data_IF_083628088801
#
_entry.id   IF_083628088801
#
_cell.length_a   1.000
_cell.length_b   1.000
_cell.length_c   1.000
_cell.angle_alpha   90.00
_cell.angle_beta   90.00
_cell.angle_gamma   90.00
#
_symmetry.space_group_name_H-M   'P 1'
#
loop_
_entity.id
_entity.type
_entity.pdbx_description
1 polymer ?
#
# COMPACT_ATOMS: atom_id res chain seq x y z
N UNK A 1 4.17 -17.37 13.86
CA UNK A 1 4.98 -16.20 13.38
C UNK A 1 4.52 -15.54 12.16
N UNK A 2 4.39 -16.21 10.96
CA UNK A 2 3.79 -15.63 9.89
C UNK A 2 2.31 -15.13 10.23
N UNK A 3 1.52 -15.40 11.21
CA UNK A 3 0.26 -15.34 11.08
C UNK A 3 0.04 -13.98 12.12
N UNK A 4 1.15 -13.76 13.12
CA UNK A 4 1.10 -12.21 14.05
C UNK A 4 1.50 -11.58 13.00
N UNK A 5 2.51 -11.34 12.26
CA UNK A 5 2.43 -10.29 11.35
C UNK A 5 1.45 -10.39 10.96
N UNK A 6 0.82 -11.18 10.13
CA UNK A 6 0.32 -10.55 9.18
C UNK A 6 -1.56 -9.96 9.91
N UNK A 7 -1.83 -10.63 10.96
CA UNK A 7 -2.71 -9.90 12.11
C UNK A 7 -2.25 -8.48 12.50
N UNK A 8 -0.82 -8.20 12.28
CA UNK A 8 -0.67 -6.80 13.00
C UNK A 8 -0.88 -6.08 11.49
N UNK A 9 -0.23 -6.48 10.42
CA UNK A 9 -0.83 -5.81 9.17
C UNK A 9 -1.93 -5.22 9.08
N UNK A 10 -2.90 -6.08 9.44
CA UNK A 10 -4.40 -5.92 9.19
C UNK A 10 -4.79 -4.67 9.53
N UNK A 11 -3.99 -4.55 11.07
CA UNK A 11 -4.02 -3.89 11.61
C UNK A 11 -3.61 -2.33 12.13
N UNK A 12 -2.68 -2.46 11.36
CA UNK A 12 -1.89 -1.08 10.70
C UNK A 12 -3.08 -0.68 9.80
N UNK A 13 -3.34 -1.68 8.99
CA UNK A 13 -4.37 -1.09 7.56
C UNK A 13 -5.36 -0.80 8.17
N UNK A 14 -6.29 -0.52 9.70
CA UNK A 14 -7.07 0.27 10.35
C UNK A 14 -6.28 1.90 10.60
N UNK A 15 -5.07 2.18 10.50
CA UNK A 15 -5.29 3.75 10.40
C UNK A 15 -5.22 4.39 8.87
N UNK A 16 -5.76 5.58 9.05
CA UNK A 16 -5.77 6.30 8.42
C UNK A 16 -4.95 6.82 7.22
N UNK A 17 -3.56 6.52 8.17
CA UNK A 17 -2.19 6.68 6.85
C UNK A 17 -1.34 5.70 7.75
N UNK A 18 -0.08 5.45 7.01
CA UNK A 18 0.75 4.47 7.63
C UNK A 18 2.29 5.18 7.08
N UNK A 19 3.20 4.65 7.50
CA UNK A 19 4.63 5.03 6.59
C UNK A 19 4.63 3.42 5.94
N UNK A 20 5.39 4.12 4.81
CA UNK A 20 6.34 2.94 4.04
C UNK A 20 7.46 2.95 3.74
N UNK A 21 8.38 2.15 4.21
CA UNK A 21 9.88 2.40 3.88
C UNK A 21 10.09 1.32 3.00
N UNK A 22 11.03 1.87 2.58
CA UNK A 22 11.50 0.82 0.79
C UNK A 22 12.79 1.88 0.52
N UNK A 23 13.62 0.97 0.11
CA UNK A 23 14.48 0.77 -0.82
C UNK A 23 15.06 0.20 -2.21
N UNK A 24 15.63 0.66 -2.91
CA UNK A 24 16.16 0.08 -4.06
C UNK A 24 16.58 -1.35 -3.99
N UNK A 25 18.19 -1.09 -3.26
CA UNK A 25 18.66 -2.72 -2.84
C UNK A 25 19.35 -2.11 -1.29
N UNK A 26 20.26 -3.08 -1.34
CA UNK A 26 20.92 -3.29 0.05
C UNK A 26 21.66 -2.39 0.11
N UNK A 27 22.06 -1.30 -0.48
CA UNK A 27 23.54 -0.31 -0.39
C UNK A 27 22.80 1.10 -0.43
N UNK A 28 21.58 0.90 -1.03
CA UNK A 28 20.78 2.33 -1.24
C UNK A 28 20.42 2.80 0.09
N UNK A 29 19.74 4.11 0.55
CA UNK A 29 19.64 4.82 1.34
C UNK A 29 18.00 4.32 1.82
N UNK A 30 17.15 4.28 3.11
CA UNK A 30 16.09 3.65 3.45
C UNK A 30 15.42 5.02 2.82
N UNK A 31 13.80 5.25 2.41
CA UNK A 31 13.30 6.31 1.80
C UNK A 31 11.79 5.65 2.60
N UNK A 32 11.19 6.57 3.44
CA UNK A 32 10.24 6.74 4.48
C UNK A 32 8.76 7.82 3.36
N UNK A 33 7.49 7.10 3.41
CA UNK A 33 6.55 8.22 2.71
C UNK A 33 5.30 7.57 3.64
N UNK A 34 4.70 8.72 3.83
CA UNK A 34 3.30 8.38 4.40
C UNK A 34 2.25 8.19 3.14
N UNK A 35 1.61 7.32 3.18
CA UNK A 35 0.72 6.71 1.90
C UNK A 35 -0.74 5.96 2.82
N UNK A 36 -1.77 6.30 1.80
CA UNK A 36 -3.02 5.59 2.57
C UNK A 36 -3.07 3.75 1.95
N UNK A 37 -3.70 3.28 2.73
CA UNK A 37 -3.73 1.89 3.06
C UNK A 37 -5.25 0.93 3.24
N UNK A 38 -5.87 0.42 2.48
CA UNK A 38 -6.74 -0.11 2.19
C UNK A 38 -6.74 -1.83 2.49
N UNK A 39 -7.51 -2.42 3.52
CA UNK A 39 -8.24 -3.89 4.12
C UNK A 39 -8.98 -4.17 2.73
N UNK A 40 -9.20 -4.99 2.14
CA UNK A 40 -10.39 -5.91 1.46
C UNK A 40 -9.98 -7.48 1.84
N UNK A 41 -11.52 -7.63 1.18
CA UNK A 41 -11.80 -9.33 1.61
C UNK A 41 -10.38 -9.99 1.23
N UNK A 42 -9.73 -9.67 -0.75
CA UNK A 42 -8.44 -10.04 -1.14
C UNK A 42 -7.21 -9.69 -0.34
N UNK A 43 -7.36 -8.99 0.69
CA UNK A 43 -5.96 -8.31 1.37
C UNK A 43 -5.55 -6.85 1.49
N UNK A 44 -4.73 -6.79 1.81
CA UNK A 44 -4.37 -5.40 2.20
C UNK A 44 -3.67 -4.84 0.89
N UNK A 45 -4.15 -3.73 0.43
CA UNK A 45 -3.49 -3.07 -0.97
C UNK A 45 -2.87 -1.42 -0.64
N UNK A 46 -2.38 -1.36 -1.25
CA UNK A 46 -2.04 0.26 -1.35
C UNK A 46 -1.74 0.92 -2.83
N UNK A 47 -1.53 2.02 -2.92
CA UNK A 47 -1.52 2.31 -4.35
C UNK A 47 -0.46 3.74 -4.46
N UNK A 48 0.01 4.30 -5.60
CA UNK A 48 1.02 4.87 -5.38
C UNK A 48 0.23 6.49 -5.86
N UNK A 49 0.13 7.68 -5.31
CA UNK A 49 -0.71 8.87 -5.33
C UNK A 49 0.13 9.49 -6.73
N UNK A 50 1.58 8.85 -6.72
CA UNK A 50 2.33 9.74 -7.96
C UNK A 50 1.84 8.82 -9.35
N UNK A 51 1.47 7.94 -9.15
CA UNK A 51 1.35 6.59 -10.54
C UNK A 51 2.76 5.75 -10.67
N UNK A 52 2.68 5.72 -11.66
CA UNK A 52 3.93 4.36 -12.27
C UNK A 52 5.58 5.59 -11.68
N UNK A 53 5.40 6.70 -11.88
CA UNK A 53 6.43 8.06 -10.98
C UNK A 53 7.01 7.85 -10.20
N UNK A 54 5.99 7.51 -8.61
CA UNK A 54 6.22 7.57 -7.73
C UNK A 54 7.75 7.14 -7.06
N UNK A 55 8.35 7.67 -6.23
CA UNK A 55 9.69 6.97 -5.83
C UNK A 55 9.56 5.91 -5.22
N UNK A 56 8.61 5.82 -4.01
CA UNK A 56 8.73 4.60 -3.29
C UNK A 56 7.90 3.29 -4.21
N UNK A 57 7.42 3.77 -5.01
CA UNK A 57 6.81 2.59 -5.84
C UNK A 57 7.77 2.08 -6.79
N UNK A 58 8.42 3.06 -7.51
CA UNK A 58 9.81 2.39 -7.88
C UNK A 58 10.39 1.43 -7.53
N UNK A 59 10.98 1.91 -6.05
CA UNK A 59 12.02 1.15 -5.80
C UNK A 59 11.07 -0.17 -4.62
N UNK A 60 9.86 -0.49 -4.95
CA UNK A 60 9.40 -1.25 -4.26
C UNK A 60 8.98 -2.33 -4.98
N UNK A 61 9.17 -1.83 -6.29
CA UNK A 61 9.18 -2.70 -7.43
C UNK A 61 10.09 -3.38 -7.57
N UNK A 62 11.21 -2.58 -7.69
CA UNK A 62 12.69 -2.84 -7.74
C UNK A 62 13.37 -4.23 -6.64
N UNK A 63 12.75 -4.11 -5.43
CA UNK A 63 13.00 -4.96 -3.93
C UNK A 63 11.92 -4.78 -3.42
N UNK A 64 10.88 -5.58 -3.36
CA UNK A 64 9.41 -5.86 -3.53
C UNK A 64 9.40 -5.84 -1.14
N UNK A 65 10.34 -6.09 -1.34
CA UNK A 65 10.43 -6.06 0.80
C UNK A 65 10.15 -4.71 1.12
N UNK A 66 9.45 -4.37 2.04
CA UNK A 66 8.84 -3.08 2.60
C UNK A 66 8.86 -3.36 3.68
N UNK A 67 8.90 -2.10 4.70
CA UNK A 67 8.30 -2.27 5.90
C UNK A 67 7.39 -0.47 6.14
N UNK A 68 6.28 -1.37 6.53
CA UNK A 68 4.53 -0.47 6.66
C UNK A 68 5.16 -0.25 8.59
N UNK A 69 4.68 0.98 8.82
CA UNK A 69 4.85 1.33 10.08
C UNK A 69 3.27 2.38 10.59
N UNK A 70 3.07 2.09 11.56
CA UNK A 70 2.51 3.37 12.33
C UNK A 70 3.08 3.39 14.03
N UNK A 71 3.15 4.54 14.06
CA UNK A 71 4.33 4.95 15.13
C UNK A 71 5.62 3.97 15.33
N UNK A 72 5.59 3.37 16.58
CA UNK A 72 6.70 1.74 16.92
C UNK A 72 6.10 0.95 16.25
N UNK A 73 4.78 0.76 15.99
CA UNK A 73 4.59 -0.47 15.53
C UNK A 73 4.93 -0.83 13.96
N UNK A 74 5.57 -1.96 13.88
CA UNK A 74 6.18 -1.85 12.27
C UNK A 74 5.74 -3.61 11.65
N UNK A 75 5.97 -3.72 10.62
CA UNK A 75 5.51 -4.76 9.99
C UNK A 75 6.38 -4.90 8.89
N UNK A 76 7.41 -6.19 8.32
CA UNK A 76 7.86 -6.10 6.76
C UNK A 76 7.17 -7.35 6.35
N UNK A 77 6.91 -6.55 5.07
CA UNK A 77 5.91 -7.34 3.64
C UNK A 77 6.74 -7.02 2.73
N UNK A 78 5.88 -8.33 2.00
CA UNK A 78 6.41 -7.95 0.34
C UNK A 78 5.43 -7.85 0.00
N UNK A 79 5.69 -6.74 -1.37
CA UNK A 79 4.31 -6.37 -2.45
C UNK A 79 4.63 -7.01 -3.42
N UNK A 80 3.03 -7.15 -4.24
CA UNK A 80 3.03 -7.71 -5.27
C UNK A 80 2.33 -7.20 -6.33
N UNK A 81 2.32 -6.74 -7.01
CA UNK A 81 1.56 -6.26 -8.26
C UNK A 81 0.40 -6.74 -8.38
N UNK A 82 -0.71 -6.62 -8.48
CA UNK A 82 -2.44 -6.37 -8.72
C UNK A 82 -2.81 -6.34 -10.08
N UNK A 83 -3.21 -7.54 -10.89
CA UNK A 83 -4.20 -7.55 -12.17
C UNK A 83 -5.43 -7.66 -12.44
N UNK A 84 -5.98 -8.34 -11.27
CA UNK A 84 -6.81 -9.08 -11.63
C UNK A 84 -7.92 -7.78 -11.41
N UNK A 85 -8.67 -7.59 -12.37
CA UNK A 85 -10.12 -6.73 -12.47
C UNK A 85 -11.20 -6.99 -11.58
N UNK A 86 -11.67 -7.85 -10.93
CA UNK A 86 -12.40 -7.80 -9.64
C UNK A 86 -11.49 -6.84 -8.27
N UNK A 87 -10.20 -7.86 -8.16
CA UNK A 87 -9.71 -7.12 -7.27
C UNK A 87 -9.36 -5.89 -7.61
N UNK A 88 -8.90 -5.18 -9.06
CA UNK A 88 -8.62 -3.61 -8.74
C UNK A 88 -10.41 -3.10 -8.46
N UNK A 89 -11.37 -3.72 -8.66
CA UNK A 89 -12.46 -2.90 -8.20
C UNK A 89 -13.01 -3.16 -6.85
N UNK A 90 -12.54 -3.71 -6.43
CA UNK A 90 -12.81 -4.01 -4.83
C UNK A 90 -12.09 -3.38 -3.85
N UNK A 91 -10.84 -3.01 -4.20
CA UNK A 91 -9.67 -1.95 -4.11
C UNK A 91 -10.62 -0.62 -4.05
N UNK A 92 -10.96 -0.14 -5.46
CA UNK A 92 -11.64 1.34 -6.02
C UNK A 92 -13.02 0.72 -4.44
N UNK A 93 -13.85 0.35 -4.43
CA UNK A 93 -14.10 0.22 -3.36
C UNK A 93 -14.05 0.74 -2.10
N UNK A 94 -13.16 -0.16 -1.36
CA UNK A 94 -12.08 0.11 -0.23
C UNK A 94 -11.49 1.47 -0.04
N UNK A 95 -11.38 1.81 -1.17
CA UNK A 95 -10.64 3.41 -1.03
C UNK A 95 -11.78 4.51 -1.11
N UNK A 96 -13.03 4.27 -1.52
CA UNK A 96 -14.27 4.85 -1.91
C UNK A 96 -14.74 4.90 -0.13
N UNK A 97 -15.03 3.58 0.41
CA UNK A 97 -15.50 3.60 1.12
C UNK A 97 -14.64 4.03 2.71
N UNK A 98 -13.41 4.08 2.61
CA UNK A 98 -13.01 4.93 3.80
C UNK A 98 -12.38 5.91 4.05
N UNK A 99 -11.82 6.43 2.75
CA UNK A 99 -11.43 7.84 2.37
C UNK A 99 -12.66 8.94 2.29
N UNK A 100 -13.30 8.08 0.94
CA UNK A 100 -13.81 8.85 0.26
C UNK A 100 -15.01 10.28 0.59
N UNK A 101 -15.25 9.90 2.03
CA UNK A 101 -16.13 10.88 2.62
C UNK A 101 -15.50 11.92 3.03
N UNK A 102 -14.24 11.92 3.01
CA UNK A 102 -13.75 13.16 4.47
C UNK A 102 -12.79 13.77 3.14
N UNK A 103 -12.29 12.64 2.39
CA UNK A 103 -11.05 13.50 1.72
C UNK A 103 -11.66 12.94 -0.16
N UNK A 104 -12.93 13.70 -0.67
CA UNK A 104 -13.21 12.72 -1.98
C UNK A 104 -12.27 13.51 -2.92
N UNK A 105 -11.40 14.50 -2.91
CA UNK A 105 -10.29 14.98 -3.99
C UNK A 105 -9.47 13.89 -4.34
N UNK A 106 -8.81 13.79 -3.13
CA UNK A 106 -7.59 12.81 -2.93
C UNK A 106 -7.86 11.66 -3.61
N UNK A 107 -9.31 10.82 -2.79
CA UNK A 107 -10.25 9.69 -3.44
C UNK A 107 -10.01 9.45 -4.79
N UNK A 108 -10.83 10.64 -5.56
CA UNK A 108 -10.50 10.51 -6.89
C UNK A 108 -9.02 10.60 -7.65
N UNK A 109 -8.30 11.08 -7.09
CA UNK A 109 -6.82 10.68 -7.34
C UNK A 109 -7.00 9.30 -7.53
N UNK A 110 -6.36 8.69 -6.57
CA UNK A 110 -6.47 7.78 -6.17
C UNK A 110 -7.49 5.89 -7.45
N UNK A 111 -8.70 6.89 -7.80
CA UNK A 111 -9.40 5.92 -8.70
C UNK A 111 -8.79 6.09 -10.01
N UNK A 112 -7.82 7.10 -10.82
CA UNK A 112 -7.38 7.73 -11.84
C UNK A 112 -6.74 5.98 -12.43
N UNK A 113 -7.05 6.03 -13.99
CA UNK A 113 -6.50 5.31 -14.71
C UNK A 113 -5.09 4.81 -14.82
N UNK A 114 -4.35 6.15 -14.52
CA UNK A 114 -2.87 6.54 -14.21
C UNK A 114 -2.13 5.76 -12.70
N UNK A 115 -3.23 5.51 -11.92
CA UNK A 115 -3.19 4.61 -10.49
C UNK A 115 -3.19 3.62 -10.27
N UNK A 116 -4.35 2.90 -11.41
CA UNK A 116 -4.67 1.88 -10.73
C UNK A 116 -3.83 0.73 -11.20
N UNK A 117 -2.77 0.89 -12.57
CA UNK A 117 -1.62 0.06 -12.58
C UNK A 117 -0.72 0.07 -11.12
N UNK A 118 -0.74 0.90 -10.56
CA UNK A 118 0.06 1.10 -9.16
C UNK A 118 -0.49 -0.29 -7.60
N UNK A 119 -1.38 -0.84 -7.99
CA UNK A 119 -2.14 -1.35 -7.23
C UNK A 119 -1.52 -2.70 -6.82
N UNK A 120 -0.87 -2.66 -5.06
CA UNK A 120 0.20 -3.85 -4.94
C UNK A 120 -0.44 -4.20 -3.72
N UNK A 121 -0.34 -5.66 -3.94
CA UNK A 121 -0.96 -6.25 -2.44
C UNK A 121 0.56 -6.42 -1.69
N UNK A 122 -0.17 -5.92 0.00
CA UNK A 122 1.25 -6.01 0.94
C UNK A 122 1.16 -7.58 1.77
N UNK A 123 1.80 -8.28 1.77
CA UNK A 123 1.55 -9.69 2.09
C UNK A 123 3.12 -9.76 3.70
N UNK A 124 2.61 -9.84 4.36
CA UNK A 124 3.64 -9.97 5.52
C UNK A 124 4.34 -11.03 5.51
N UNK A 125 5.41 -11.24 6.12
CA UNK A 125 6.56 -12.00 5.83
C UNK A 125 7.24 -12.14 7.14
#
# INVERSE_FOLDING_TARGET
MAKKAEDLLWKLAESDEVEIETRRDAKSPLHRVTIWIVPTEYGVYVRSYKGKKGRWYQEALANPLVTIRVGRRKVTARVEPEHNPLVIRAVNAAYRKKYGERWPDETKEMLKRSILPTTLRSIAV
#
